data_IF_541647388621
#
_entry.id   IF_541647388621
#
_cell.length_a   1.000
_cell.length_b   1.000
_cell.length_c   1.000
_cell.angle_alpha   90.00
_cell.angle_beta   90.00
_cell.angle_gamma   90.00
#
_symmetry.space_group_name_H-M   'P 1'
#
loop_
_entity.id
_entity.type
_entity.pdbx_description
1 polymer ?
#
# COMPACT_ATOMS: atom_id res chain seq x y z
N UNK A 1 4.88 1.85 22.07
CA UNK A 1 6.41 2.49 22.78
C UNK A 1 5.42 3.47 23.74
N UNK A 2 5.28 3.66 25.40
CA UNK A 2 4.67 4.35 25.67
C UNK A 2 5.19 4.23 27.22
N UNK A 3 4.43 4.87 28.16
CA UNK A 3 4.84 5.37 29.43
C UNK A 3 5.38 4.23 30.36
N UNK A 4 7.05 4.45 30.87
CA UNK A 4 7.43 3.54 32.03
C UNK A 4 7.43 4.56 33.29
N UNK A 5 7.21 4.01 34.60
CA UNK A 5 6.58 4.51 35.77
C UNK A 5 7.57 4.12 36.11
N UNK A 6 8.72 4.74 36.94
CA UNK A 6 9.94 4.95 37.84
C UNK A 6 9.90 5.21 38.97
N UNK A 7 9.31 4.72 40.21
CA UNK A 7 8.99 5.38 41.56
C UNK A 7 7.65 6.47 41.48
N UNK A 8 7.99 8.10 41.78
CA UNK A 8 6.54 8.61 41.60
C UNK A 8 6.48 9.28 40.41
N UNK A 9 7.79 9.27 39.28
CA UNK A 9 7.74 9.74 38.02
C UNK A 9 7.09 9.19 36.94
N UNK A 10 7.05 9.39 35.84
CA UNK A 10 6.30 8.59 34.45
C UNK A 10 7.54 9.29 33.48
N UNK A 11 7.83 8.58 32.75
CA UNK A 11 8.76 8.44 31.70
C UNK A 11 8.07 8.53 30.28
N UNK A 12 8.19 9.25 29.10
CA UNK A 12 7.33 8.54 27.93
C UNK A 12 9.08 8.38 27.10
N UNK A 13 8.56 6.92 26.27
CA UNK A 13 9.72 6.60 25.70
C UNK A 13 8.93 6.61 23.85
N UNK A 14 9.97 6.81 22.60
CA UNK A 14 9.71 6.74 21.73
C UNK A 14 9.92 5.15 21.39
N UNK A 15 9.35 4.80 20.05
CA UNK A 15 9.62 3.55 19.41
C UNK A 15 10.38 4.40 18.12
N UNK A 16 11.82 4.03 18.03
CA UNK A 16 12.42 4.12 16.58
C UNK A 16 12.91 3.26 16.02
N UNK A 17 12.78 2.94 14.93
CA UNK A 17 13.07 2.02 13.91
C UNK A 17 15.04 2.42 13.53
N UNK A 18 15.83 1.89 14.54
CA UNK A 18 17.30 2.74 13.40
C UNK A 18 17.75 1.01 12.77
N UNK A 19 18.17 1.12 11.75
CA UNK A 19 18.96 -0.50 11.32
C UNK A 19 18.11 -1.52 11.39
N UNK A 20 16.72 -1.59 11.12
CA UNK A 20 16.26 -2.40 11.26
C UNK A 20 15.36 -2.88 12.51
N UNK A 21 16.35 -2.06 13.85
CA UNK A 21 15.87 -2.58 15.30
C UNK A 21 14.83 -1.33 15.23
N UNK A 22 13.59 -1.84 16.42
CA UNK A 22 12.79 -1.06 17.18
C UNK A 22 13.64 -0.64 18.71
N UNK A 23 13.87 0.26 18.94
CA UNK A 23 14.72 1.05 20.19
C UNK A 23 14.02 2.02 20.74
N UNK A 24 14.12 2.05 22.07
CA UNK A 24 13.61 3.16 22.69
C UNK A 24 14.36 4.39 22.95
N UNK A 25 13.54 5.08 22.29
CA UNK A 25 14.28 7.26 22.63
C UNK A 25 13.50 7.17 24.03
N UNK A 26 14.02 8.19 25.03
CA UNK A 26 13.52 8.87 25.74
C UNK A 26 13.08 10.08 25.04
N UNK A 27 11.94 10.42 25.68
CA UNK A 27 11.30 11.28 25.19
C UNK A 27 11.50 12.99 26.17
N UNK A 28 10.73 12.42 27.32
CA UNK A 28 10.79 12.94 28.51
C UNK A 28 9.91 12.77 29.90
N UNK A 29 10.17 13.66 30.92
CA UNK A 29 8.88 13.41 31.76
C UNK A 29 8.36 14.55 32.00
N UNK A 30 7.07 14.74 32.85
CA UNK A 30 6.01 15.56 33.25
C UNK A 30 4.76 16.14 32.28
N UNK A 31 4.15 16.58 32.92
CA UNK A 31 2.88 16.97 32.29
C UNK A 31 3.03 17.32 30.85
N UNK A 32 4.16 18.33 30.41
CA UNK A 32 4.11 18.82 28.74
C UNK A 32 3.71 17.57 28.08
N UNK A 33 4.86 16.18 28.42
CA UNK A 33 4.69 15.32 27.84
C UNK A 33 3.73 14.04 27.45
N UNK A 34 2.58 14.67 28.71
CA UNK A 34 1.28 14.20 28.40
C UNK A 34 0.68 14.37 27.32
N UNK A 35 0.59 16.13 26.73
CA UNK A 35 0.01 16.18 25.72
C UNK A 35 0.76 15.76 24.60
N UNK A 36 2.18 15.77 24.77
CA UNK A 36 2.62 14.84 22.88
C UNK A 36 2.27 14.08 23.14
N UNK A 37 2.25 13.13 23.63
CA UNK A 37 1.81 11.59 24.15
C UNK A 37 0.53 11.25 23.46
N UNK A 38 -0.57 12.25 23.74
CA UNK A 38 -2.19 12.12 23.32
C UNK A 38 -1.94 12.48 21.85
N UNK A 39 -1.13 14.01 21.13
CA UNK A 39 -0.74 14.14 19.85
C UNK A 39 0.17 13.55 19.07
N UNK A 40 0.46 12.43 19.44
CA UNK A 40 1.28 11.28 18.69
C UNK A 40 0.22 10.24 18.62
N UNK A 41 -0.38 10.34 19.66
CA UNK A 41 -1.44 8.73 19.44
C UNK A 41 -2.73 8.98 18.54
N UNK A 42 -3.06 10.87 18.62
CA UNK A 42 -3.90 11.26 17.56
C UNK A 42 -3.50 10.90 16.12
N UNK A 43 -2.24 11.39 15.98
CA UNK A 43 -1.92 11.22 14.90
C UNK A 43 -1.10 9.64 13.72
N UNK A 44 -0.84 8.96 14.82
CA UNK A 44 -1.09 7.42 14.67
C UNK A 44 -2.27 6.95 14.28
N UNK A 45 -3.99 7.02 15.01
CA UNK A 45 -4.64 7.09 14.81
C UNK A 45 -5.40 7.73 13.38
N UNK A 46 -4.87 8.76 12.61
CA UNK A 46 -4.70 9.32 11.43
C UNK A 46 -4.75 8.82 10.59
N UNK A 47 -3.13 8.02 10.87
CA UNK A 47 -2.73 7.31 9.90
C UNK A 47 -2.98 5.71 9.48
N UNK A 48 -3.57 4.98 10.85
CA UNK A 48 -4.07 3.77 10.06
C UNK A 48 -5.45 3.94 9.80
N UNK A 49 -6.48 5.13 9.94
CA UNK A 49 -7.60 5.56 9.77
C UNK A 49 -7.30 5.91 8.03
N UNK A 50 -6.35 6.39 7.61
CA UNK A 50 -6.29 6.56 5.89
C UNK A 50 -5.41 5.59 5.52
N UNK A 51 -4.43 4.62 6.28
CA UNK A 51 -4.13 3.61 5.63
C UNK A 51 -5.18 2.39 5.57
N UNK A 52 -6.42 2.60 6.14
CA UNK A 52 -7.33 1.13 5.98
C UNK A 52 -8.36 1.90 5.36
N UNK A 53 -8.17 3.35 4.95
CA UNK A 53 -9.28 3.63 3.47
C UNK A 53 -8.47 3.29 2.53
N UNK A 54 -7.06 3.57 2.04
CA UNK A 54 -6.42 3.45 1.04
C UNK A 54 -6.61 1.71 0.34
N UNK A 55 -6.19 0.97 1.97
CA UNK A 55 -6.79 -0.63 1.66
C UNK A 55 -8.11 -0.49 0.83
N UNK A 56 -8.49 -0.29 1.93
CA UNK A 56 -10.47 -0.29 1.00
C UNK A 56 -10.79 -0.08 -0.37
N UNK A 57 -10.03 1.01 -0.53
CA UNK A 57 -9.90 1.45 -2.49
C UNK A 57 -9.47 0.62 -3.04
N UNK A 58 -8.37 0.40 -2.64
CA UNK A 58 -7.34 -1.05 -3.53
C UNK A 58 -7.94 -1.96 -3.73
N UNK A 59 -8.87 -2.50 -2.38
CA UNK A 59 -9.56 -3.96 -2.89
C UNK A 59 -10.70 -4.07 -3.44
N UNK A 60 -11.39 -2.50 -3.37
CA UNK A 60 -12.27 -2.50 -4.51
C UNK A 60 -12.30 -2.37 -5.71
N UNK A 61 -11.31 -1.58 -5.88
CA UNK A 61 -10.63 -1.24 -7.75
C UNK A 61 -9.90 -3.07 -8.06
N UNK A 62 -9.47 -3.71 -6.96
CA UNK A 62 -8.73 -4.97 -7.75
C UNK A 62 -10.11 -6.08 -7.67
N UNK A 63 -11.21 -5.92 -6.28
CA UNK A 63 -12.28 -6.72 -7.15
C UNK A 63 -13.05 -6.40 -8.51
N UNK A 64 -12.98 -4.57 -8.68
CA UNK A 64 -13.39 -4.27 -10.12
C UNK A 64 -12.31 -5.01 -11.45
N UNK A 65 -11.73 -4.74 -11.11
CA UNK A 65 -10.49 -5.62 -12.31
C UNK A 65 -10.86 -7.11 -12.65
N UNK A 66 -10.41 -7.75 -11.10
CA UNK A 66 -10.68 -8.77 -11.40
C UNK A 66 -12.17 -9.24 -11.90
N UNK A 67 -13.15 -8.99 -12.14
CA UNK A 67 -14.86 -8.66 -12.17
C UNK A 67 -14.88 -8.69 -14.70
N UNK A 68 -13.59 -7.64 -14.43
CA UNK A 68 -13.14 -7.28 -15.93
C UNK A 68 -12.88 -8.59 -16.84
N UNK A 69 -11.88 -8.79 -16.42
CA UNK A 69 -10.64 -10.13 -16.48
C UNK A 69 -11.29 -11.16 -17.87
N UNK A 70 -12.38 -11.73 -17.69
CA UNK A 70 -12.99 -12.72 -18.45
C UNK A 70 -13.60 -11.59 -19.91
N UNK A 71 -13.72 -10.38 -19.84
CA UNK A 71 -14.03 -9.64 -20.91
C UNK A 71 -12.73 -9.18 -21.71
N UNK A 72 -11.94 -8.89 -20.92
CA UNK A 72 -10.41 -8.61 -21.22
C UNK A 72 -9.80 -9.65 -22.50
N UNK A 73 -9.60 -10.85 -21.62
CA UNK A 73 -9.46 -11.87 -21.96
C UNK A 73 -10.08 -12.28 -23.21
N UNK A 74 -11.16 -12.55 -23.47
CA UNK A 74 -12.24 -12.36 -24.79
C UNK A 74 -11.81 -11.44 -25.99
N UNK A 75 -11.75 -10.05 -25.18
CA UNK A 75 -11.70 -9.15 -26.12
C UNK A 75 -10.13 -9.01 -26.97
N UNK A 76 -8.99 -9.56 -26.35
CA UNK A 76 -7.71 -9.88 -26.58
C UNK A 76 -8.12 -11.40 -27.61
N UNK A 77 -8.85 -11.83 -27.41
CA UNK A 77 -8.91 -13.04 -28.36
C UNK A 77 -9.11 -12.85 -29.72
N UNK A 78 -10.33 -11.63 -29.69
CA UNK A 78 -11.03 -11.63 -30.68
C UNK A 78 -10.20 -10.43 -31.38
N UNK A 79 -9.57 -9.85 -31.22
CA UNK A 79 -8.91 -9.02 -31.39
C UNK A 79 -7.36 -9.51 -31.80
N UNK A 80 -6.58 -10.35 -31.27
CA UNK A 80 -5.88 -11.31 -32.12
C UNK A 80 -6.17 -12.29 -33.41
N UNK A 81 -7.46 -12.78 -33.24
CA UNK A 81 -7.72 -13.46 -34.05
C UNK A 81 -8.35 -12.70 -35.58
N UNK A 82 -8.84 -10.88 -35.17
CA UNK A 82 -8.89 -10.73 -36.26
C UNK A 82 -7.62 -9.83 -36.90
N UNK A 83 -6.46 -9.53 -36.20
CA UNK A 83 -5.42 -9.51 -36.50
C UNK A 83 -4.89 -10.50 -37.87
N UNK A 84 -4.86 -11.68 -37.30
CA UNK A 84 -4.26 -13.12 -37.71
C UNK A 84 -5.05 -13.26 -39.37
N UNK A 85 -6.34 -12.77 -39.26
CA UNK A 85 -7.26 -12.47 -40.39
C UNK A 85 -6.69 -12.16 -41.27
N UNK A 86 -6.03 -10.05 -40.84
CA UNK A 86 -5.70 -9.57 -41.58
C UNK A 86 -3.97 -9.33 -42.30
N UNK A 87 -3.71 -11.03 -41.35
CA UNK A 87 -2.53 -11.36 -42.23
C UNK A 87 -1.35 -10.77 -41.60
N UNK A 88 -2.25 -10.35 -40.07
CA UNK A 88 -0.59 -9.79 -39.23
C UNK A 88 -0.33 -11.61 -38.50
N UNK A 89 0.95 -11.42 -38.00
CA UNK A 89 1.70 -12.18 -36.57
C UNK A 89 2.14 -11.17 -35.48
N UNK A 90 2.26 -12.35 -34.52
CA UNK A 90 2.55 -11.74 -33.36
C UNK A 90 3.86 -12.93 -32.68
N UNK A 91 4.92 -12.23 -32.48
CA UNK A 91 6.51 -13.13 -31.78
C UNK A 91 5.82 -12.62 -30.63
N UNK A 92 6.16 -13.97 -30.08
CA UNK A 92 5.82 -14.11 -28.43
C UNK A 92 4.58 -12.65 -27.96
N UNK A 93 5.58 -12.33 -27.40
CA UNK A 93 4.13 -10.84 -26.19
C UNK A 93 5.33 -9.75 -27.17
N UNK A 94 5.64 -10.12 -28.46
CA UNK A 94 5.91 -8.60 -28.85
C UNK A 94 5.20 -7.89 -30.23
N UNK A 95 5.20 -6.82 -30.75
CA UNK A 95 4.47 -6.52 -31.37
C UNK A 95 4.03 -7.07 -32.75
N UNK A 96 3.08 -6.71 -32.71
CA UNK A 96 1.92 -7.49 -34.20
C UNK A 96 2.92 -6.83 -35.39
N UNK A 97 3.39 -7.49 -36.88
CA UNK A 97 4.13 -7.68 -37.72
C UNK A 97 2.79 -8.23 -38.91
N UNK A 98 2.68 -7.56 -39.75
CA UNK A 98 2.10 -7.69 -41.10
C UNK A 98 3.20 -8.77 -42.12
N UNK A 99 2.78 -9.66 -42.38
CA UNK A 99 3.51 -10.95 -43.40
C UNK A 99 3.46 -10.40 -44.63
N UNK A 100 4.75 -10.34 -44.99
CA UNK A 100 5.22 -10.10 -46.12
C UNK A 100 4.87 -11.05 -46.99
N UNK A 101 4.18 -11.29 -48.48
CA UNK A 101 4.09 -11.91 -49.49
C UNK A 101 4.89 -12.46 -49.91
#
# INVERSE_FOLDING_TARGET
MGWEQRGAQRYYYAAERIDGRVVKRYVGAGALIVEFAALQAETRAEKTDEAARIRCQRDELTALGESLTALDDLADTLAAAALVAAGFHRHHRGPWRKRRA
#
